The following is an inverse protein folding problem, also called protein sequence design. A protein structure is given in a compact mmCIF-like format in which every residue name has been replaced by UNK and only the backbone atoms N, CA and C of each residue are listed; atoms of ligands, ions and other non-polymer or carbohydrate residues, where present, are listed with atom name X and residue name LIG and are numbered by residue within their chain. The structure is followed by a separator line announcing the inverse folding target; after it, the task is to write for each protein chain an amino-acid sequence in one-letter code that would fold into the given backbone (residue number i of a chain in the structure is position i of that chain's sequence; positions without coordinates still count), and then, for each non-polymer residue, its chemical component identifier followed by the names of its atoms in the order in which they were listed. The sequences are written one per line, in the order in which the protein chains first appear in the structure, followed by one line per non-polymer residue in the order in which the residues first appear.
data_IF_922440619353
#
_entry.id   IF_922440619353
#
_cell.length_a   1.000
_cell.length_b   1.000
_cell.length_c   1.000
_cell.angle_alpha   90.00
_cell.angle_beta   90.00
_cell.angle_gamma   90.00
#
_symmetry.space_group_name_H-M   'P 1'
#
loop_
_entity.id
_entity.type
_entity.pdbx_description
1 polymer ?
#
# COMPACT_ATOMS: atom_id res chain seq x y z
N UNK A 1 6.92 19.70 26.03
CA UNK A 1 6.76 19.18 24.69
C UNK A 1 6.05 19.95 24.08
N UNK A 2 6.31 20.35 22.81
CA UNK A 2 4.80 20.98 22.06
C UNK A 2 4.36 19.81 21.46
N UNK A 3 3.18 19.45 21.56
CA UNK A 3 2.00 18.72 21.40
C UNK A 3 1.79 18.63 20.12
N UNK A 4 2.13 19.69 19.57
CA UNK A 4 1.32 19.96 17.75
C UNK A 4 1.77 19.15 16.56
N UNK A 5 3.38 18.70 16.95
CA UNK A 5 3.80 17.89 15.82
C UNK A 5 3.67 16.33 15.78
N UNK A 6 3.23 15.97 17.45
CA UNK A 6 2.52 14.56 17.77
C UNK A 6 1.17 14.72 16.84
N UNK A 7 0.41 15.49 17.42
CA UNK A 7 -1.41 14.94 16.86
C UNK A 7 -0.88 15.84 15.73
N UNK A 8 -0.65 16.05 14.74
CA UNK A 8 -0.05 16.12 13.00
C UNK A 8 0.05 14.87 13.12
N UNK A 9 1.42 14.08 13.59
CA UNK A 9 1.99 12.96 12.61
C UNK A 9 0.28 11.82 13.41
N UNK A 10 -0.06 12.02 14.29
CA UNK A 10 -1.66 10.72 14.29
C UNK A 10 -2.18 11.13 13.76
N UNK A 11 -2.79 12.51 13.64
CA UNK A 11 -3.44 12.16 12.42
C UNK A 11 -3.51 12.07 10.98
N UNK A 12 -2.23 12.03 10.46
CA UNK A 12 -1.80 11.79 9.38
C UNK A 12 -1.64 10.25 9.26
N UNK A 13 -1.10 9.10 10.60
CA UNK A 13 -1.23 8.28 10.68
C UNK A 13 -2.70 7.45 10.56
N UNK A 14 -3.71 8.33 11.14
CA UNK A 14 -5.41 8.08 10.83
C UNK A 14 -5.86 7.99 9.57
N UNK A 15 -5.32 9.49 8.84
CA UNK A 15 -5.62 9.59 7.19
C UNK A 15 -4.92 8.00 6.60
N UNK A 16 -3.84 7.59 6.48
CA UNK A 16 -3.79 6.23 5.77
C UNK A 16 -4.30 4.87 6.34
N UNK A 17 -4.66 4.76 7.93
CA UNK A 17 -5.87 3.85 8.20
C UNK A 17 -6.47 3.91 7.64
N UNK A 18 -7.27 5.13 7.55
CA UNK A 18 -8.54 4.86 6.61
C UNK A 18 -8.75 4.89 5.36
N UNK A 19 -7.35 5.59 4.28
CA UNK A 19 -7.48 5.32 3.50
C UNK A 19 -6.81 4.19 2.39
N UNK A 20 -5.64 3.15 3.37
CA UNK A 20 -5.33 2.82 2.49
C UNK A 20 -6.04 1.30 3.28
N UNK A 21 -5.64 1.36 4.91
CA UNK A 21 -5.65 0.02 5.89
C UNK A 21 -7.14 -0.30 5.54
N UNK A 22 -8.38 0.54 5.56
CA UNK A 22 -9.48 0.30 5.34
C UNK A 22 -10.39 0.35 4.03
N UNK A 23 -9.36 1.54 3.60
CA UNK A 23 -10.49 1.70 2.07
C UNK A 23 -10.40 0.39 0.69
N UNK A 24 -8.56 0.09 1.35
CA UNK A 24 -8.30 -0.65 0.42
C UNK A 24 -8.33 -2.01 0.45
N UNK A 25 -7.43 -2.22 1.68
CA UNK A 25 -6.68 -3.34 1.97
C UNK A 25 -7.74 -4.36 3.28
N UNK A 26 -8.57 -3.75 3.75
CA UNK A 26 -9.33 -4.24 4.39
C UNK A 26 -10.43 -5.19 3.51
N UNK A 27 -10.17 -5.02 1.81
CA UNK A 27 -10.98 -5.91 1.06
C UNK A 27 -10.79 -7.18 1.31
N UNK A 28 -9.17 -7.75 1.36
CA UNK A 28 -8.16 -8.47 1.19
C UNK A 28 -8.87 -9.50 2.32
N UNK A 29 -9.15 -9.47 3.39
CA UNK A 29 -9.61 -10.23 4.30
C UNK A 29 -11.24 -10.47 4.09
N UNK A 30 -12.28 -9.46 4.35
CA UNK A 30 -13.41 -9.42 3.58
C UNK A 30 -13.64 -10.70 2.23
N UNK A 31 -12.73 -10.61 1.40
CA UNK A 31 -12.67 -11.01 -0.13
C UNK A 31 -13.82 -12.60 -0.10
N UNK A 32 -12.87 -13.37 1.01
CA UNK A 32 -13.48 -14.89 1.32
C UNK A 32 -14.75 -14.81 2.14
N UNK A 33 -15.07 -13.85 2.67
CA UNK A 33 -16.32 -13.94 3.08
C UNK A 33 -17.26 -13.65 2.47
N UNK A 34 -17.48 -12.62 1.15
CA UNK A 34 -18.36 -12.20 0.43
C UNK A 34 -18.34 -13.07 -0.82
N UNK A 35 -16.89 -14.20 -1.25
CA UNK A 35 -17.16 -15.09 -2.21
C UNK A 35 -18.14 -16.01 -1.98
N UNK A 36 -17.96 -16.58 -0.50
CA UNK A 36 -18.75 -17.86 0.50
C UNK A 36 -20.18 -17.21 0.12
N UNK A 37 -20.73 -15.38 0.60
CA UNK A 37 -22.20 -15.36 0.66
C UNK A 37 -22.73 -15.01 -1.15
N UNK A 38 -21.72 -14.48 -1.81
CA UNK A 38 -22.56 -14.03 -2.74
C UNK A 38 -22.11 -14.92 -4.07
N UNK A 39 -21.34 -15.88 -3.98
CA UNK A 39 -20.53 -17.28 -4.96
C UNK A 39 -19.80 -16.25 -6.04
N UNK A 40 -19.27 -15.72 -5.28
CA UNK A 40 -18.24 -14.86 -7.06
C UNK A 40 -17.09 -15.88 -6.69
N UNK A 41 -16.76 -16.04 -8.18
CA UNK A 41 -15.43 -16.58 -8.68
C UNK A 41 -13.98 -15.88 -8.31
N UNK A 42 -13.28 -16.55 -8.38
CA UNK A 42 -11.84 -15.57 -7.64
C UNK A 42 -11.96 -14.27 -9.21
N UNK A 43 -12.08 -14.73 -10.22
CA UNK A 43 -12.15 -13.66 -11.92
C UNK A 43 -13.11 -12.65 -10.63
N UNK A 44 -14.23 -12.62 -11.06
CA UNK A 44 -14.80 -11.52 -10.33
C UNK A 44 -13.99 -10.91 -8.80
N UNK A 45 -13.69 -11.42 -7.93
CA UNK A 45 -12.88 -10.71 -6.78
C UNK A 45 -12.05 -9.70 -7.34
N UNK A 46 -11.12 -11.16 -7.95
CA UNK A 46 -10.26 -9.94 -8.94
C UNK A 46 -10.52 -9.01 -9.84
N UNK A 47 -11.57 -8.96 -10.41
CA UNK A 47 -11.61 -7.50 -11.08
C UNK A 47 -12.40 -6.16 -9.93
N UNK A 48 -13.24 -6.84 -9.06
CA UNK A 48 -13.23 -5.73 -7.81
C UNK A 48 -12.28 -5.23 -7.18
N UNK A 49 -10.84 -5.95 -6.85
CA UNK A 49 -10.17 -5.72 -6.56
C UNK A 49 -9.20 -4.43 -7.69
N UNK A 50 -9.14 -4.99 -8.23
CA UNK A 50 -8.80 -4.20 -9.70
C UNK A 50 -9.53 -2.98 -10.22
N UNK A 51 -10.81 -2.90 -9.83
CA UNK A 51 -11.24 -1.42 -9.77
C UNK A 51 -11.04 -0.63 -8.64
N UNK A 52 -10.30 -0.97 -7.73
CA UNK A 52 -9.73 -0.13 -6.76
C UNK A 52 -8.88 0.26 -6.91
N UNK A 53 -7.52 -0.80 -7.68
CA UNK A 53 -5.94 -0.24 -8.20
C UNK A 53 -6.35 0.95 -9.81
N UNK A 54 -7.60 0.53 -10.24
CA UNK A 54 -7.78 1.45 -11.52
C UNK A 54 -8.37 2.63 -11.14
N UNK A 55 -9.33 2.66 -9.98
CA UNK A 55 -9.38 4.28 -9.14
C UNK A 55 -8.19 4.60 -8.63
N UNK A 56 -7.28 4.42 -8.05
CA UNK A 56 -6.16 4.65 -7.68
C UNK A 56 -5.23 5.11 -8.86
N UNK A 57 -5.47 4.77 -9.36
CA UNK A 57 -4.23 5.14 -10.84
C UNK A 57 -4.74 6.90 -11.10
N UNK A 58 -5.83 6.33 -11.50
CA UNK A 58 -6.84 7.89 -11.60
C UNK A 58 -7.05 8.86 -10.70
N UNK A 59 -7.19 8.94 -9.65
CA UNK A 59 -6.81 9.03 -8.30
C UNK A 59 -5.02 9.76 -7.97
N UNK A 60 -4.54 9.39 -8.18
CA UNK A 60 -2.92 9.61 -8.11
C UNK A 60 -2.60 10.62 -8.97
N UNK A 61 -3.13 10.28 -10.35
CA UNK A 61 -2.97 11.01 -11.64
C UNK A 61 -3.57 13.18 -11.50
N UNK A 62 -4.74 12.66 -11.22
CA UNK A 62 -5.83 13.96 -10.65
C UNK A 62 -4.69 14.20 -10.23
N UNK A 63 -4.90 14.15 -8.10
CA UNK A 63 -3.80 14.90 -7.51
C UNK A 63 -2.65 15.31 -8.05
N UNK A 64 -1.86 14.80 -8.73
CA UNK A 64 -0.57 15.46 -9.31
C UNK A 64 -0.87 16.56 -10.62
N UNK A 65 -2.48 16.59 -11.28
CA UNK A 65 -2.55 16.94 -11.96
C UNK A 65 -3.57 18.35 -11.83
N UNK A 66 -4.05 18.08 -10.75
CA UNK A 66 -5.37 19.37 -10.31
C UNK A 66 -4.11 20.73 -9.30
N UNK A 67 -4.50 21.64 -9.13
CA UNK A 67 -3.82 22.94 -8.52
C UNK A 67 -4.66 22.74 -7.06
N UNK A 68 -4.17 21.65 -5.94
CA UNK A 68 -5.03 21.79 -5.10
C UNK A 68 -3.94 22.30 -3.57
N UNK A 69 -2.65 22.91 -4.32
CA UNK A 69 -2.08 23.41 -3.22
C UNK A 69 -2.66 24.55 -2.19
N UNK A 70 -3.86 25.15 -2.40
CA UNK A 70 -4.45 26.26 -1.88
C UNK A 70 -5.50 25.74 -0.99
N UNK A 71 -6.13 24.51 -1.16
CA UNK A 71 -7.00 23.83 -0.14
C UNK A 71 -7.02 22.32 -0.11
N UNK A 72 -5.67 22.17 0.02
CA UNK A 72 -5.46 20.83 0.63
C UNK A 72 -6.29 19.74 2.00
N UNK A 73 -6.85 20.86 2.43
CA UNK A 73 -7.42 20.39 3.66
C UNK A 73 -8.81 19.70 3.40
N UNK A 74 -9.43 21.10 2.77
CA UNK A 74 -10.43 21.03 2.10
C UNK A 74 -10.82 19.84 1.47
N UNK A 75 -9.96 18.98 0.27
CA UNK A 75 -9.95 18.07 -0.45
C UNK A 75 -9.80 16.87 0.35
N UNK A 76 -8.91 17.12 1.43
CA UNK A 76 -8.61 15.80 2.12
C UNK A 76 -10.06 15.65 2.64
N UNK A 77 -10.98 16.23 3.57
CA UNK A 77 -12.16 16.24 3.86
C UNK A 77 -12.98 15.65 3.17
N UNK A 78 -13.17 16.22 2.50
CA UNK A 78 -14.51 15.72 1.18
C UNK A 78 -13.98 14.43 0.66
N UNK A 79 -12.21 14.06 0.56
CA UNK A 79 -11.81 12.55 0.11
C UNK A 79 -12.41 11.37 1.05
N UNK A 80 -12.09 11.80 2.61
CA UNK A 80 -12.47 11.10 3.54
C UNK A 80 -13.62 10.58 3.99
N UNK A 81 -14.77 12.03 3.08
CA UNK A 81 -16.23 11.29 3.46
C UNK A 81 -16.69 10.70 2.72
N UNK A 82 -16.29 10.70 1.38
CA UNK A 82 -16.50 9.91 0.25
C UNK A 82 -15.82 8.54 0.62
N UNK A 83 -14.52 8.51 1.52
CA UNK A 83 -14.12 7.08 1.57
C UNK A 83 -15.37 6.57 2.90
N UNK A 84 -15.33 7.13 3.64
CA UNK A 84 -16.54 6.68 4.77
C UNK A 84 -17.68 6.11 3.67
N UNK A 85 -18.18 7.13 3.12
CA UNK A 85 -19.58 6.65 2.27
C UNK A 85 -19.54 5.42 1.15
N UNK A 86 -18.50 5.24 0.71
CA UNK A 86 -17.97 3.61 -0.25
C UNK A 86 -18.00 2.91 0.89
N UNK A 87 -17.05 2.87 1.63
CA UNK A 87 -17.37 1.80 2.66
C UNK A 87 -18.33 1.27 3.28
N UNK A 88 -19.10 2.14 3.37
CA UNK A 88 -20.10 1.81 4.47
C UNK A 88 -21.39 1.43 2.97
N UNK A 89 -21.54 2.20 2.09
CA UNK A 89 -21.96 1.33 0.60
C UNK A 89 -21.93 0.08 0.12
N UNK A 90 -20.66 -0.27 0.55
CA UNK A 90 -19.92 -1.62 0.13
C UNK A 90 -20.72 -2.63 0.70
N UNK A 91 -20.85 -2.31 2.06
CA UNK A 91 -22.25 -3.12 3.29
C UNK A 91 -23.23 -3.09 3.10
N UNK A 92 -24.18 -2.52 2.34
CA UNK A 92 -25.63 -2.37 1.92
C UNK A 92 -25.71 -2.91 0.28
N UNK A 93 -25.13 -3.21 -0.84
CA UNK A 93 -24.76 -3.60 -2.06
C UNK A 93 -24.72 -5.32 -1.66
N UNK A 94 -25.39 -5.28 -3.19
CA UNK A 94 -25.70 -6.96 -3.28
C UNK A 94 -25.50 -6.74 -4.85
N UNK A 95 -25.57 -5.52 -5.47
CA UNK A 95 -25.18 -5.81 -6.88
C UNK A 95 -23.52 -5.66 -7.17
N UNK A 96 -23.18 -6.15 -8.13
CA UNK A 96 -21.89 -6.54 -8.46
C UNK A 96 -21.23 -5.34 -9.03
N UNK A 97 -22.22 -5.05 -9.91
CA UNK A 97 -21.73 -3.92 -10.41
C UNK A 97 -21.66 -2.19 -9.66
N UNK A 98 -22.22 -2.27 -8.98
CA UNK A 98 -21.98 -1.29 -7.65
C UNK A 98 -21.13 -1.82 -7.09
N UNK A 99 -20.51 -2.41 -6.62
CA UNK A 99 -19.61 -2.74 -6.22
C UNK A 99 -18.14 -2.04 -6.60
N UNK A 100 -18.42 -2.46 -7.90
CA UNK A 100 -17.00 -1.77 -9.05
C UNK A 100 -17.04 -0.56 -8.72
N UNK A 101 -18.20 0.29 -9.34
CA UNK A 101 -18.58 1.54 -8.97
C UNK A 101 -17.84 1.93 -7.82
N UNK A 102 -18.06 1.33 -6.28
CA UNK A 102 -17.71 1.71 -5.06
C UNK A 102 -16.66 1.53 -4.72
N UNK A 103 -15.70 0.40 -5.41
CA UNK A 103 -14.33 0.21 -5.31
C UNK A 103 -13.65 1.38 -6.55
N UNK A 104 -13.63 1.41 -7.16
CA UNK A 104 -13.27 2.56 -8.43
C UNK A 104 -13.71 4.01 -7.44
N UNK A 105 -14.31 4.44 -7.40
CA UNK A 105 -14.60 5.34 -6.32
C UNK A 105 -13.48 5.74 -4.93
N UNK A 106 -13.80 4.41 -4.17
CA UNK A 106 -13.00 4.23 -3.14
C UNK A 106 -10.99 4.01 -3.72
N UNK A 107 -10.91 3.86 -4.67
CA UNK A 107 -9.49 3.63 -5.15
C UNK A 107 -8.83 5.39 -5.32
N UNK A 108 -10.18 5.94 -5.88
CA UNK A 108 -9.64 7.84 -6.24
C UNK A 108 -9.61 8.39 -5.00
N UNK A 109 -10.56 8.11 -4.17
CA UNK A 109 -10.18 9.03 -2.97
C UNK A 109 -9.06 8.70 -2.17
N UNK A 110 -8.59 7.28 -2.14
CA UNK A 110 -7.53 6.53 -1.25
C UNK A 110 -6.38 7.29 -1.92
N UNK A 111 -5.91 7.29 -2.84
CA UNK A 111 -5.26 7.93 -3.49
C UNK A 111 -4.62 10.21 -3.06
N UNK A 112 -6.18 10.10 -2.88
CA UNK A 112 -6.21 11.72 -2.67
C UNK A 112 -5.91 11.93 -1.45
N UNK A 113 -6.27 11.04 -0.92
CA UNK A 113 -5.72 10.69 1.21
C UNK A 113 -4.82 10.53 0.98
N UNK A 114 -4.10 9.61 0.32
CA UNK A 114 -3.22 9.52 0.70
C UNK A 114 -1.52 10.86 0.18
N UNK A 115 -2.07 11.24 -0.78
CA UNK A 115 -1.07 12.29 -1.52
C UNK A 115 -0.79 13.49 -0.83
N UNK A 116 -2.56 13.75 -0.45
CA UNK A 116 -2.64 14.84 0.44
C UNK A 116 -2.42 14.99 1.96
N UNK A 117 -2.73 14.03 2.61
CA UNK A 117 -2.15 14.01 3.96
C UNK A 117 -0.80 13.67 3.97
N UNK A 118 -0.35 13.12 3.19
CA UNK A 118 1.74 12.82 2.76
C UNK A 118 2.18 14.21 2.77
N UNK A 119 1.72 15.16 1.90
CA UNK A 119 2.18 16.58 1.62
C UNK A 119 1.93 17.23 2.85
N UNK A 120 0.78 17.21 3.58
CA UNK A 120 0.54 18.26 4.44
C UNK A 120 1.82 18.25 5.75
N UNK A 121 1.33 16.79 6.45
CA UNK A 121 2.10 15.97 7.16
C UNK A 121 3.78 16.13 6.62
N UNK A 122 4.38 15.69 5.90
CA UNK A 122 5.49 15.79 5.48
C UNK A 122 6.41 17.02 5.32
N UNK A 123 5.53 18.36 4.97
CA UNK A 123 6.05 19.40 4.98
C UNK A 123 5.89 19.91 6.33
N UNK A 124 5.00 20.20 7.20
CA UNK A 124 4.87 20.21 8.55
C UNK A 124 5.68 19.46 9.43
N UNK A 125 6.41 18.42 9.12
CA UNK A 125 7.27 17.71 9.92
C UNK A 125 8.70 18.06 9.60
N UNK A 126 8.98 18.65 8.35
CA UNK A 126 10.29 18.85 7.82
C UNK A 126 10.22 20.44 8.53
N UNK A 127 9.33 21.43 8.27
CA UNK A 127 9.39 22.61 9.07
C UNK A 127 9.74 22.64 10.64
N UNK A 128 9.05 21.56 11.55
CA UNK A 128 9.09 20.86 12.83
C UNK A 128 10.58 20.60 12.94
N UNK A 129 11.22 20.63 12.27
CA UNK A 129 13.16 19.15 12.05
C UNK A 129 12.71 18.13 12.33
N UNK A 130 11.72 17.25 12.08
CA UNK A 130 11.47 16.17 12.62
C UNK A 130 10.85 15.08 11.26
N UNK A 131 11.62 15.39 10.32
CA UNK A 131 11.67 14.60 9.04
C UNK A 131 11.84 12.99 9.22
N UNK A 132 12.64 12.70 10.20
CA UNK A 132 12.83 11.37 10.41
C UNK A 132 11.58 10.86 11.06
N UNK A 133 10.41 11.40 11.56
CA UNK A 133 9.32 10.76 12.11
C UNK A 133 8.15 10.60 10.95
N UNK A 134 8.96 10.82 9.06
CA UNK A 134 7.99 10.47 7.66
C UNK A 134 8.25 8.67 7.83
N UNK A 135 8.75 7.99 8.38
CA UNK A 135 8.44 6.33 8.85
C UNK A 135 7.26 6.15 10.02
N UNK A 136 7.47 6.98 10.78
CA UNK A 136 6.10 6.69 11.42
C UNK A 136 4.77 6.97 11.04
N UNK A 137 4.73 7.75 10.31
CA UNK A 137 3.64 8.73 9.20
C UNK A 137 3.45 7.41 8.23
N UNK A 138 4.23 6.79 7.94
CA UNK A 138 3.82 5.81 7.09
C UNK A 138 3.38 4.41 7.21
N UNK A 139 3.88 4.12 9.13
CA UNK A 139 3.38 3.01 9.74
C UNK A 139 1.82 2.95 9.66
N UNK A 140 1.26 3.67 9.65
CA UNK A 140 -0.68 4.32 9.74
C UNK A 140 -0.83 3.15 8.33
N UNK A 141 -0.38 3.05 7.26
CA UNK A 141 -0.94 1.90 6.33
C UNK A 141 -0.61 0.47 7.33
N UNK A 142 -0.06 0.08 7.70
CA UNK A 142 0.48 -1.27 8.58
C UNK A 142 -0.78 -1.51 9.59
N UNK A 143 -0.92 -0.35 10.43
CA UNK A 143 -1.66 0.20 12.00
C UNK A 143 -2.71 -0.27 11.37
N UNK A 144 -3.41 0.36 10.03
CA UNK A 144 -4.89 0.15 9.42
C UNK A 144 -4.97 -1.14 9.16
N UNK A 145 -4.05 -1.46 8.27
CA UNK A 145 -4.49 -3.65 8.04
C UNK A 145 -4.61 -3.91 9.07
N UNK A 146 -3.37 -3.77 10.59
CA UNK A 146 -3.71 -4.67 11.56
C UNK A 146 -5.50 -4.69 12.41
N UNK A 147 -5.50 -3.23 12.82
CA UNK A 147 -6.55 -2.89 13.71
C UNK A 147 -7.89 -3.35 12.82
N UNK A 148 -7.76 -2.84 11.06
CA UNK A 148 -8.76 -3.78 10.22
C UNK A 148 -9.54 -4.61 10.18
N UNK A 149 -8.14 -5.53 10.41
CA UNK A 149 -8.34 -6.84 10.44
C UNK A 149 -8.80 -7.97 12.03
N UNK A 150 -8.30 -7.45 12.74
CA UNK A 150 -8.45 -7.78 14.10
C UNK A 150 -9.93 -7.74 14.78
N UNK A 151 -10.84 -6.84 14.44
CA UNK A 151 -12.13 -6.85 14.21
C UNK A 151 -13.18 -7.69 13.62
N UNK A 152 -12.32 -7.91 12.04
CA UNK A 152 -13.25 -8.79 11.31
C UNK A 152 -13.99 -10.02 11.84
N UNK A 153 -13.46 -10.86 12.48
CA UNK A 153 -14.22 -11.62 12.58
C UNK A 153 -15.32 -11.58 13.80
N UNK A 154 -15.36 -10.87 14.92
CA UNK A 154 -15.70 -10.32 15.53
C UNK A 154 -17.13 -10.19 15.17
N UNK A 155 -17.03 -8.82 14.39
CA UNK A 155 -18.23 -8.09 13.07
C UNK A 155 -18.92 -9.43 12.38
N UNK A 156 -18.27 -10.23 11.61
CA UNK A 156 -18.70 -11.27 10.80
C UNK A 156 -19.30 -11.83 11.50
N UNK A 157 -18.94 -12.56 12.72
CA UNK A 157 -19.49 -13.90 13.37
C UNK A 157 -21.32 -13.25 13.77
N UNK A 158 -21.18 -11.69 14.17
CA UNK A 158 -22.30 -11.17 14.41
C UNK A 158 -23.21 -11.00 13.55
N UNK A 159 -22.95 -10.06 12.27
CA UNK A 159 -23.58 -9.04 11.25
C UNK A 159 -23.39 -9.67 9.96
N UNK A 160 -23.00 -10.83 9.80
CA UNK A 160 -21.87 -11.29 8.40
C UNK A 160 -20.74 -10.09 7.66
N UNK A 161 -20.87 -10.25 6.76
CA UNK A 161 -19.76 -9.41 5.65
C UNK A 161 -20.53 -8.03 5.52
N UNK A 162 -21.36 -7.61 5.55
CA UNK A 162 -21.76 -6.54 5.78
C UNK A 162 -21.59 -5.55 6.42
N UNK A 163 -22.06 -6.46 7.72
CA UNK A 163 -21.91 -5.80 9.20
C UNK A 163 -20.09 -5.46 9.22
N UNK A 164 -19.25 -6.02 8.43
CA UNK A 164 -17.62 -6.14 8.69
C UNK A 164 -17.71 -4.75 7.77
N UNK A 165 -18.15 -4.39 6.72
CA UNK A 165 -17.93 -3.36 6.41
C UNK A 165 -18.89 -1.87 6.74
N UNK A 166 -19.58 -2.31 7.06
CA UNK A 166 -20.61 -1.05 8.46
C UNK A 166 -19.83 -0.43 9.30
N UNK A 167 -19.53 -2.04 10.01
CA UNK A 167 -18.24 -1.60 11.27
C UNK A 167 -16.89 -0.91 11.14
N UNK A 168 -16.46 -1.16 9.96
CA UNK A 168 -15.26 -0.49 9.22
C UNK A 168 -15.59 1.28 9.05
N UNK A 169 -16.45 1.29 8.18
CA UNK A 169 -16.86 2.78 8.21
C UNK A 169 -17.30 2.99 9.37
N UNK A 170 -17.93 2.95 10.60
CA UNK A 170 -18.06 4.02 11.66
C UNK A 170 -16.81 4.27 12.45
N UNK A 171 -15.77 2.96 12.18
CA UNK A 171 -14.17 3.04 12.83
C UNK A 171 -13.53 4.40 11.97
N UNK A 172 -13.91 4.38 10.44
CA UNK A 172 -12.99 5.83 9.71
C UNK A 172 -13.77 6.56 9.98
N UNK A 173 -14.76 6.74 10.29
CA UNK A 173 -15.96 8.44 10.70
C UNK A 173 -15.21 8.83 12.09
N UNK A 174 -15.45 7.76 13.02
CA UNK A 174 -14.63 8.39 14.40
C UNK A 174 -13.09 8.92 13.45
N UNK A 175 -11.64 8.16 13.35
CA UNK A 175 -11.03 8.28 13.25
C UNK A 175 -11.03 9.84 12.04
N UNK A 176 -11.72 9.74 11.69
CA UNK A 176 -12.27 11.21 10.52
C UNK A 176 -12.40 12.72 11.63
N UNK A 177 -12.53 12.24 12.36
CA UNK A 177 -12.90 13.39 13.65
C UNK A 177 -11.84 14.01 13.53
N UNK A 178 -10.91 13.23 14.18
CA UNK A 178 -9.91 13.61 14.71
C UNK A 178 -8.90 13.79 13.91
N UNK A 179 -8.91 13.29 12.30
CA UNK A 179 -8.32 14.43 10.96
C UNK A 179 -8.49 15.47 11.28
N UNK A 180 -9.43 15.79 11.13
CA UNK A 180 -10.21 16.99 10.64
C UNK A 180 -9.86 17.78 11.78
N UNK A 181 -10.01 17.61 13.19
CA UNK A 181 -9.63 18.21 14.41
C UNK A 181 -8.10 18.60 14.26
N UNK A 182 -7.08 18.03 13.30
CA UNK A 182 -5.53 17.97 14.48
C UNK A 182 -4.49 18.08 12.68
N UNK A 183 -5.35 18.26 11.44
CA UNK A 183 -4.94 17.97 10.05
C UNK A 183 -5.77 19.89 9.50
N UNK A 184 -5.40 20.87 9.94
CA UNK A 184 -5.60 22.18 9.25
C UNK A 184 -4.53 22.65 8.23
N UNK A 185 -5.30 23.46 7.20
CA UNK A 185 -4.26 24.71 6.84
C UNK A 185 -3.46 25.53 7.52
N UNK A 186 -2.12 25.51 7.85
CA UNK A 186 -1.49 26.49 7.86
C UNK A 186 -0.80 27.45 7.02
N UNK A 187 -1.18 28.59 7.08
CA UNK A 187 -0.86 29.11 5.91
C UNK A 187 0.72 29.06 5.29
N UNK A 188 0.84 28.76 4.09
CA UNK A 188 2.50 28.61 4.07
C UNK A 188 3.64 29.85 3.86
N UNK A 189 3.83 29.79 4.92
CA UNK A 189 5.31 30.61 4.81
C UNK A 189 6.31 30.11 4.60
N UNK A 190 7.26 30.22 3.50
CA UNK A 190 8.09 30.25 2.53
C UNK A 190 8.92 28.81 2.86
N UNK A 191 9.49 27.60 2.57
CA UNK A 191 10.11 26.75 2.51
C UNK A 191 11.57 27.05 2.78
N UNK A 192 12.22 27.30 3.68
CA UNK A 192 13.70 27.43 4.02
C UNK A 192 14.49 26.49 3.23
N UNK A 193 14.75 26.74 2.02
CA UNK A 193 15.81 25.23 1.56
C UNK A 193 16.85 25.51 1.73
N UNK A 194 17.34 24.75 3.09
CA UNK A 194 18.76 24.52 3.57
C UNK A 194 18.56 23.58 4.82
N UNK A 195 18.11 22.09 3.88
CA UNK A 195 19.45 21.21 4.85
C UNK A 195 19.98 20.47 3.95
N UNK A 196 21.36 20.73 3.71
CA UNK A 196 22.33 19.72 3.04
C UNK A 196 21.91 17.87 3.34
N UNK A 197 20.83 17.45 2.56
CA UNK A 197 20.88 15.87 2.47
C UNK A 197 22.18 15.44 2.45
N UNK A 198 22.67 14.84 3.69
CA UNK A 198 23.75 14.23 3.18
C UNK A 198 23.19 12.68 2.20
N UNK A 199 24.18 13.63 0.72
CA UNK A 199 24.28 13.26 -0.63
C UNK A 199 24.35 11.37 -0.13
N UNK A 200 23.77 10.18 -0.66
CA UNK A 200 23.84 9.14 -0.43
C UNK A 200 24.42 8.85 -1.75
N UNK A 201 25.17 8.04 -2.26
CA UNK A 201 25.57 7.60 -3.57
C UNK A 201 24.25 7.03 -4.16
N UNK A 202 24.09 7.41 -5.46
CA UNK A 202 22.97 7.03 -6.07
C UNK A 202 23.28 6.75 -7.53
N UNK A 203 22.13 6.00 -8.13
CA UNK A 203 22.53 6.33 -9.91
C UNK A 203 22.08 6.81 -10.56
N UNK A 204 22.72 7.50 -11.73
CA UNK A 204 22.65 8.53 -12.57
C UNK A 204 21.27 8.21 -12.95
N UNK A 205 20.62 9.54 -13.17
CA UNK A 205 19.17 9.61 -14.00
C UNK A 205 18.97 8.73 -15.38
N UNK A 206 20.14 8.46 -16.13
CA UNK A 206 19.77 7.17 -16.94
C UNK A 206 19.55 6.11 -16.71
N UNK A 207 19.78 5.60 -15.50
CA UNK A 207 18.89 4.20 -14.85
C UNK A 207 18.28 4.24 -14.69
N UNK A 208 17.31 5.18 -14.62
CA UNK A 208 15.72 6.10 -13.82
C UNK A 208 14.30 4.61 -14.86
N UNK A 209 15.23 4.38 -16.67
CA UNK A 209 13.86 2.94 -16.64
C UNK A 209 14.60 1.60 -16.11
N UNK A 210 15.53 1.57 -15.66
CA UNK A 210 15.70 -0.13 -14.65
C UNK A 210 15.10 -0.14 -13.52
N UNK A 211 14.44 1.10 -12.98
CA UNK A 211 13.95 1.30 -11.74
C UNK A 211 12.28 1.08 -11.94
N UNK A 212 11.90 2.08 -12.98
CA UNK A 212 10.52 1.82 -13.42
C UNK A 212 9.60 0.76 -13.82
N UNK A 213 10.68 -0.18 -14.84
CA UNK A 213 10.47 -1.85 -15.16
C UNK A 213 10.49 -2.40 -13.81
N UNK A 214 11.46 -2.03 -12.75
CA UNK A 214 11.67 -3.41 -11.97
C UNK A 214 10.28 -3.18 -10.52
N UNK A 215 9.87 -1.01 -10.39
CA UNK A 215 8.69 -1.06 -9.87
C UNK A 215 7.77 -1.39 -10.38
N UNK A 216 7.22 -1.76 -11.84
CA UNK A 216 5.69 -1.84 -12.38
C UNK A 216 5.79 -3.75 -12.10
N UNK A 217 6.69 -4.19 -12.38
CA UNK A 217 7.14 -5.79 -12.57
C UNK A 217 6.72 -5.90 -10.61
N UNK A 218 7.04 -5.13 -9.58
CA UNK A 218 6.82 -5.51 -8.60
C UNK A 218 5.25 -5.24 -8.05
N UNK A 219 4.90 -4.10 -8.59
CA UNK A 219 3.60 -3.62 -8.74
C UNK A 219 2.89 -4.67 -8.79
N UNK A 220 3.06 -5.13 -9.96
CA UNK A 220 2.25 -6.55 -10.81
C UNK A 220 2.41 -7.68 -9.56
N UNK A 221 3.64 -8.40 -9.44
CA UNK A 221 3.60 -9.33 -9.07
C UNK A 221 3.16 -9.28 -7.20
N UNK A 222 3.15 -8.26 -6.46
CA UNK A 222 3.25 -8.35 -5.18
C UNK A 222 1.66 -8.14 -4.84
N UNK A 223 0.66 -7.67 -5.66
CA UNK A 223 -0.61 -7.39 -5.21
C UNK A 223 -1.07 -8.79 -5.53
N UNK A 224 -0.92 -9.35 -5.87
CA UNK A 224 -1.66 -11.41 -6.66
C UNK A 224 -1.07 -11.64 -4.73
N UNK A 225 -0.50 -11.55 -4.20
CA UNK A 225 -0.60 -11.82 -2.51
C UNK A 225 -1.33 -10.87 -1.79
N UNK A 226 -1.04 -9.86 -2.06
CA UNK A 226 -1.85 -8.72 -1.59
C UNK A 226 -3.56 -8.84 -1.38
N UNK A 227 -4.13 -9.19 -2.26
CA UNK A 227 -5.30 -9.68 -3.11
C UNK A 227 -5.82 -10.96 -2.23
N UNK A 228 -5.29 -12.00 -2.65
CA UNK A 228 -5.54 -13.19 -2.15
C UNK A 228 -5.56 -14.09 -1.28
N UNK A 229 -4.08 -13.77 -0.44
CA UNK A 229 -3.45 -14.83 0.58
C UNK A 229 -4.61 -14.93 1.45
N UNK A 230 -5.66 -14.79 2.33
CA UNK A 230 -6.86 -14.70 2.96
C UNK A 230 -7.40 -15.75 2.12
N UNK A 231 -7.97 -15.96 1.14
CA UNK A 231 -8.58 -16.48 0.26
C UNK A 231 -7.21 -18.16 0.04
N UNK A 232 -6.70 -17.81 0.21
CA UNK A 232 -5.52 -18.49 0.08
C UNK A 232 -5.22 -19.85 0.75
N UNK A 233 -5.18 -19.08 2.21
CA UNK A 233 -5.44 -19.59 3.45
C UNK A 233 -6.32 -20.60 3.73
N UNK A 234 -7.47 -19.75 3.39
CA UNK A 234 -8.86 -20.76 3.41
C UNK A 234 -9.00 -21.84 3.24
N UNK A 235 -8.40 -21.68 1.90
CA UNK A 235 -8.56 -23.47 1.12
C UNK A 235 -7.43 -24.39 1.02
N UNK A 236 -6.49 -23.68 1.96
CA UNK A 236 -5.05 -24.51 2.72
C UNK A 236 -5.78 -25.57 3.58
N UNK A 237 -5.84 -27.14 3.29
CA UNK A 237 -6.51 -28.39 4.06
C UNK A 237 -6.08 -27.99 5.62
N UNK A 238 -4.52 -27.65 5.49
CA UNK A 238 -4.08 -27.73 6.92
C UNK A 238 -3.61 -26.12 7.94
N UNK A 239 -4.65 -25.45 7.39
CA UNK A 239 -4.92 -24.19 8.09
C UNK A 239 -6.39 -24.43 8.78
N UNK A 240 -5.93 -24.13 10.16
CA UNK A 240 -7.32 -25.11 11.06
C UNK A 240 -7.56 -23.48 11.70
N UNK A 241 -7.06 -22.06 11.81
CA UNK A 241 -7.90 -21.06 12.26
C UNK A 241 -8.44 -19.95 11.47
N UNK A 242 -8.95 -19.06 11.84
CA UNK A 242 -9.33 -17.94 11.59
C UNK A 242 -8.17 -17.94 10.15
N UNK A 243 -8.82 -17.59 9.04
CA UNK A 243 -7.81 -16.96 7.79
C UNK A 243 -7.41 -15.51 8.02
N UNK A 244 -8.49 -15.27 8.34
CA UNK A 244 -7.60 -13.33 8.35
C UNK A 244 -6.57 -13.13 9.16
N UNK A 245 -6.10 -14.23 10.60
CA UNK A 245 -5.13 -14.20 10.92
C UNK A 245 -3.96 -14.15 10.23
N UNK A 246 -3.39 -14.17 9.19
CA UNK A 246 -2.74 -14.07 7.91
C UNK A 246 -2.77 -12.80 7.24
N UNK A 247 -3.48 -12.12 7.51
CA UNK A 247 -3.94 -10.23 7.36
C UNK A 247 -3.35 -9.72 8.15
N UNK A 248 -3.27 -10.38 9.59
CA UNK A 248 -3.12 -9.42 10.56
C UNK A 248 -1.33 -9.67 11.08
N UNK A 249 -1.00 -10.89 10.53
CA UNK A 249 0.37 -10.69 10.28
C UNK A 249 1.07 -9.90 9.21
N UNK A 250 0.27 -9.38 8.28
CA UNK A 250 0.94 -8.54 7.17
C UNK A 250 0.80 -7.33 7.75
N UNK A 251 0.08 -6.55 8.74
CA UNK A 251 -0.53 -5.82 8.81
C UNK A 251 0.86 -5.67 10.39
N UNK A 252 1.19 -6.67 10.63
CA UNK A 252 2.09 -5.91 12.07
C UNK A 252 3.45 -6.48 11.50
N UNK A 253 4.31 -6.59 10.43
CA UNK A 253 5.05 -6.85 9.14
C UNK A 253 5.11 -5.09 8.58
N UNK A 254 4.06 -4.64 7.84
CA UNK A 254 3.82 -3.55 7.82
C UNK A 254 4.29 -2.15 8.28
N UNK A 255 3.87 -2.56 9.51
CA UNK A 255 4.24 -1.56 10.26
C UNK A 255 5.31 -0.66 10.67
N UNK A 256 6.37 -1.85 10.77
CA UNK A 256 8.01 -1.23 11.06
C UNK A 256 8.89 -1.14 9.97
N UNK A 257 7.84 -1.56 8.60
CA UNK A 257 8.94 -1.53 7.11
C UNK A 257 9.59 -0.59 6.67
N UNK A 258 8.94 0.86 6.36
CA UNK A 258 9.65 1.73 6.51
C UNK A 258 10.30 2.42 6.73
N UNK A 259 10.77 2.43 8.37
CA UNK A 259 11.82 3.13 9.03
C UNK A 259 12.68 1.53 8.83
N UNK A 260 12.22 0.37 9.15
CA UNK A 260 13.54 -0.51 8.79
C UNK A 260 14.53 -0.59 7.17
N UNK A 261 13.60 -0.60 6.27
CA UNK A 261 14.10 -0.57 4.84
C UNK A 261 14.61 1.48 4.27
N UNK A 262 14.41 2.00 5.04
CA UNK A 262 15.31 3.12 5.39
C UNK A 262 16.33 3.43 5.91
N UNK A 263 16.30 2.87 7.11
CA UNK A 263 17.77 2.64 7.88
C UNK A 263 18.80 1.70 7.10
N UNK A 264 18.65 0.22 6.48
CA UNK A 264 19.52 0.03 5.91
C UNK A 264 19.45 0.22 4.57
N UNK A 265 18.82 0.88 3.85
CA UNK A 265 19.10 1.76 2.57
C UNK A 265 20.35 3.17 3.24
N UNK A 266 20.29 3.52 3.98
CA UNK A 266 21.35 4.13 4.80
C UNK A 266 22.97 3.14 4.90
N UNK A 267 22.86 2.60 5.38
CA UNK A 267 24.11 1.87 5.80
C UNK A 267 24.79 1.27 4.69
N UNK A 268 23.91 0.41 3.75
CA UNK A 268 23.50 -0.50 2.90
C UNK A 268 23.73 -0.58 1.22
N UNK A 269 23.43 0.88 0.91
CA UNK A 269 22.81 1.23 -0.33
C UNK A 269 21.48 1.01 -0.74
N UNK A 270 20.60 2.32 -1.65
CA UNK A 270 19.10 2.39 -1.83
C UNK A 270 18.82 0.60 -2.63
N UNK A 271 19.95 0.68 -3.75
CA UNK A 271 20.03 0.12 -4.83
C UNK A 271 19.83 -1.61 -4.49
N UNK A 272 20.68 -2.23 -3.10
CA UNK A 272 21.28 -3.54 -2.71
C UNK A 272 19.54 -3.18 -1.67
N UNK A 273 19.18 -2.61 -0.55
CA UNK A 273 18.29 -2.55 -0.42
C UNK A 273 16.80 -2.65 -0.67
N UNK A 274 16.80 -2.71 -2.10
CA UNK A 274 15.39 -2.35 -3.31
C UNK A 274 15.39 -4.33 -3.52
N UNK A 275 17.06 -4.33 -4.38
CA UNK A 275 17.09 -6.18 -4.41
C UNK A 275 16.88 -7.11 -3.10
N UNK A 276 17.44 -6.57 -2.27
CA UNK A 276 17.30 -7.45 -1.06
C UNK A 276 15.72 -7.48 -0.81
N UNK A 277 15.01 -6.28 -0.99
CA UNK A 277 13.65 -6.48 -0.36
C UNK A 277 12.80 -6.98 -1.49
N UNK A 278 12.90 -7.54 -2.87
CA UNK A 278 12.05 -7.59 -3.61
C UNK A 278 12.49 -8.66 -3.88
N UNK A 279 13.63 -9.30 -3.36
CA UNK A 279 14.43 -10.96 -3.62
C UNK A 279 13.61 -11.52 -2.37
N UNK A 280 13.30 -11.06 -0.96
CA UNK A 280 12.60 -11.55 -0.02
C UNK A 280 10.86 -11.44 -0.42
N UNK A 281 10.61 -10.51 -0.85
CA UNK A 281 9.33 -10.68 -1.24
C UNK A 281 8.70 -11.94 -2.35
N UNK A 282 9.24 -11.63 -3.35
CA UNK A 282 9.39 -13.03 -3.99
C UNK A 282 9.63 -14.48 -3.51
N UNK A 283 10.39 -14.44 -2.48
CA UNK A 283 10.75 -15.71 -1.30
C UNK A 283 8.99 -15.89 -0.80
N UNK A 284 8.43 -14.83 -0.57
CA UNK A 284 7.29 -14.73 0.51
C UNK A 284 5.91 -15.35 -0.59
N UNK A 285 6.04 -14.32 -1.49
CA UNK A 285 5.05 -14.89 -2.22
C UNK A 285 5.06 -16.22 -3.13
N UNK A 286 6.23 -17.40 -3.27
CA UNK A 286 6.67 -18.47 -4.22
C UNK A 286 6.20 -18.99 -2.59
N UNK A 287 6.30 -19.10 -1.66
CA UNK A 287 6.62 -20.15 -0.21
C UNK A 287 5.60 -21.43 -0.12
N UNK A 288 4.07 -20.27 -0.23
CA UNK A 288 2.87 -21.33 -0.24
C UNK A 288 3.01 -21.93 -1.11
N UNK A 289 3.62 -22.30 -2.53
CA UNK A 289 3.55 -23.08 -3.48
C UNK A 289 4.05 -24.38 -3.35
N UNK A 290 5.61 -24.15 -2.56
CA UNK A 290 6.42 -25.01 -2.12
C UNK A 290 6.18 -25.57 -1.07
N UNK A 291 5.45 -25.45 -0.27
CA UNK A 291 5.03 -25.50 1.24
C UNK A 291 3.91 -25.33 1.77
N UNK A 292 3.27 -26.07 1.35
CA UNK A 292 1.18 -25.62 1.43
C UNK A 292 0.84 -25.98 3.08
N UNK A 293 1.72 -25.21 3.91
CA UNK A 293 1.40 -25.07 5.59
C UNK A 293 0.92 -24.36 6.02
N UNK A 294 0.02 -24.00 7.24
CA UNK A 294 -0.24 -22.70 7.92
C UNK A 294 0.92 -21.80 8.24
N UNK A 295 2.50 -22.63 8.67
CA UNK A 295 3.48 -21.66 8.97
C UNK A 295 4.14 -21.02 7.74
N UNK A 296 4.17 -21.40 6.77
CA UNK A 296 4.31 -21.12 5.65
C UNK A 296 3.75 -19.75 5.01
N UNK A 297 2.63 -19.82 5.24
CA UNK A 297 1.60 -18.82 5.47
C UNK A 297 2.07 -17.69 6.04
N UNK A 298 1.98 -17.94 6.98
CA UNK A 298 2.22 -17.00 8.20
C UNK A 298 3.86 -16.28 7.89
N UNK A 299 4.69 -17.08 7.48
CA UNK A 299 5.62 -16.89 7.33
C UNK A 299 5.80 -15.68 5.33
N UNK A 300 4.89 -15.97 4.55
CA UNK A 300 4.69 -15.74 3.14
C UNK A 300 3.90 -14.48 3.91
N UNK A 301 2.94 -14.22 4.72
CA UNK A 301 2.15 -13.20 4.96
C UNK A 301 3.16 -11.67 6.10
N UNK A 302 4.08 -12.44 6.58
CA UNK A 302 5.10 -11.74 7.52
C UNK A 302 6.39 -10.63 6.12
N UNK A 303 7.26 -11.85 5.47
CA UNK A 303 7.57 -11.21 4.48
C UNK A 303 6.97 -10.45 3.81
N UNK A 304 5.67 -10.57 3.24
CA UNK A 304 5.10 -9.52 2.39
C UNK A 304 4.89 -7.81 2.96
N UNK A 305 4.69 -8.41 4.21
CA UNK A 305 4.18 -6.91 5.20
C UNK A 305 5.35 -6.27 5.12
N UNK A 306 6.44 -7.20 5.65
CA UNK A 306 7.87 -6.50 6.21
C UNK A 306 8.29 -5.72 4.59
N UNK A 307 7.80 -6.14 3.36
CA UNK A 307 8.80 -5.19 2.13
C UNK A 307 7.92 -4.47 1.42
N UNK A 308 6.67 -4.60 1.26
CA UNK A 308 5.91 -3.34 0.39
C UNK A 308 5.59 -2.44 0.56
N UNK A 309 5.43 -1.73 1.73
CA UNK A 309 5.86 -0.80 2.06
C UNK A 309 6.88 -0.14 1.76
N UNK A 310 8.24 -1.04 2.27
CA UNK A 310 9.59 -0.52 2.17
C UNK A 310 9.91 -0.50 0.73
N UNK A 311 9.74 -1.07 -0.54
CA UNK A 311 10.11 -1.13 -1.53
C UNK A 311 9.56 0.18 -1.68
N UNK A 312 8.24 0.57 -1.79
CA UNK A 312 7.67 1.76 -2.17
C UNK A 312 8.46 3.20 -1.47
N UNK A 313 8.65 2.67 -0.37
CA UNK A 313 9.61 3.98 0.06
C UNK A 313 11.27 4.12 0.07
N UNK A 314 11.66 3.29 -0.76
CA UNK A 314 12.70 3.21 -0.84
C UNK A 314 12.93 3.59 -2.62
N UNK A 315 11.88 3.41 -3.43
CA UNK A 315 12.20 3.76 -4.81
C UNK A 315 11.65 5.12 -4.88
N UNK A 316 10.79 5.25 -4.02
CA UNK A 316 10.06 6.78 -4.20
C UNK A 316 11.15 7.84 -3.72
N UNK A 317 12.05 7.39 -2.33
CA UNK A 317 13.44 8.38 -1.93
C UNK A 317 14.56 8.08 -2.93
N UNK A 318 14.89 7.26 -3.86
CA UNK A 318 15.56 7.14 -4.83
C UNK A 318 15.72 7.58 -5.73
N UNK A 319 14.42 8.20 -6.17
CA UNK A 319 14.03 8.76 -7.65
C UNK A 319 14.13 10.73 -7.15
N UNK A 320 14.08 10.49 -5.55
CA UNK A 320 14.27 12.07 -5.10
C UNK A 320 15.79 12.64 -5.35
N UNK A 321 16.28 11.35 -5.03
CA UNK A 321 17.49 11.97 -4.88
C UNK A 321 18.36 11.77 -6.31
N UNK A 322 18.02 11.12 -6.85
CA UNK A 322 18.51 10.92 -8.41
C UNK A 322 18.00 12.01 -9.40
N UNK A 323 16.49 12.66 -9.08
CA UNK A 323 16.32 13.88 -9.55
C UNK A 323 15.76 15.08 -9.12
N UNK A 324 16.89 15.78 -7.83
CA UNK A 324 16.00 16.91 -7.30
C UNK A 324 15.11 17.42 -7.79
N UNK A 325 15.39 18.13 -8.89
CA UNK A 325 13.90 19.07 -9.46
C UNK A 325 13.22 18.79 -10.05
N UNK A 326 12.98 17.36 -10.58
CA UNK A 326 12.07 16.97 -11.37
C UNK A 326 11.69 15.54 -10.79
N UNK A 327 11.71 15.56 -9.34
CA UNK A 327 11.26 13.94 -8.47
C UNK A 327 9.84 13.93 -8.50
N UNK A 328 9.17 14.84 -8.41
CA UNK A 328 7.60 14.85 -8.44
C UNK A 328 6.78 14.47 -9.88
N UNK A 329 7.68 14.66 -10.76
CA UNK A 329 7.23 14.48 -12.10
C UNK A 329 7.10 13.04 -12.47
N UNK A 330 8.91 12.57 -12.00
CA UNK A 330 8.87 11.06 -12.09
C UNK A 330 8.48 10.09 -11.34
N UNK A 331 8.17 10.55 -10.52
CA UNK A 331 7.74 9.70 -8.97
C UNK A 331 6.27 9.80 -9.39
N UNK A 332 5.62 10.43 -9.96
CA UNK A 332 4.18 10.59 -10.91
C UNK A 332 4.03 9.32 -11.98
N UNK A 333 5.52 9.15 -12.76
CA UNK A 333 5.45 8.20 -13.64
C UNK A 333 5.91 6.89 -13.11
N UNK A 334 6.62 7.04 -12.09
CA UNK A 334 6.95 5.91 -11.20
C UNK A 334 5.50 4.94 -10.43
N UNK A 335 4.84 5.72 -10.27
CA UNK A 335 3.05 5.42 -9.63
C UNK A 335 2.67 5.16 -10.59
N UNK A 336 2.13 5.36 -11.44
CA UNK A 336 1.68 5.33 -12.66
C UNK A 336 1.78 3.98 -13.36
N UNK A 337 2.82 3.65 -13.43
CA UNK A 337 3.37 2.27 -13.82
C UNK A 337 3.20 1.28 -12.96
N UNK A 338 3.48 1.44 -11.66
CA UNK A 338 3.44 0.50 -10.60
C UNK A 338 1.61 0.53 -10.53
N UNK A 339 1.02 1.58 -10.56
CA UNK A 339 -0.49 1.02 -10.14
C UNK A 339 -0.76 0.64 -11.32
N UNK A 340 -0.51 0.69 -12.54
CA UNK A 340 -0.95 -0.51 -13.59
C UNK A 340 -0.48 -1.71 -13.12
N UNK A 341 0.57 -1.97 -12.80
CA UNK A 341 0.80 -3.65 -12.11
C UNK A 341 -0.08 -4.13 -11.54
N UNK A 342 -0.40 -3.48 -10.58
CA UNK A 342 -1.50 -3.72 -9.36
C UNK A 342 -2.67 -3.58 -9.89
N UNK A 343 -3.61 -3.32 -11.12
CA UNK A 343 -4.35 -3.51 -11.89
C UNK A 343 -4.48 -4.50 -12.79
N UNK A 344 -3.52 -5.18 -13.22
CA UNK A 344 -3.38 -6.27 -14.10
C UNK A 344 -3.52 -7.20 -13.06
N UNK A 345 -2.60 -7.34 -12.17
CA UNK A 345 -2.33 -8.64 -11.37
C UNK A 345 -3.65 -9.37 -10.97
N UNK A 346 -4.43 -9.03 -10.08
CA UNK A 346 -5.48 -9.45 -9.64
C UNK A 346 -6.35 -9.88 -10.53
N UNK A 347 -6.26 -8.87 -11.90
CA UNK A 347 -7.22 -9.28 -12.89
C UNK A 347 -7.05 -10.91 -13.87
N UNK A 348 -5.22 -11.08 -13.61
CA UNK A 348 -4.90 -11.93 -14.20
C UNK A 348 -4.93 -13.21 -13.27
N UNK A 349 -4.57 -13.13 -12.49
CA UNK A 349 -4.31 -13.78 -11.26
C UNK A 349 -5.59 -15.05 -10.78
N UNK A 350 -6.74 -14.28 -10.89
CA UNK A 350 -8.50 -14.43 -10.69
C UNK A 350 -9.03 -15.11 -12.11
N UNK A 351 -8.55 -14.84 -13.08
CA UNK A 351 -8.72 -15.90 -14.43
C UNK A 351 -8.25 -16.66 -14.61
N UNK A 352 -7.09 -16.88 -14.15
CA UNK A 352 -5.69 -17.99 -14.26
C UNK A 352 -5.89 -19.25 -12.98
N UNK A 353 -6.66 -18.26 -11.58
CA UNK A 353 -7.36 -19.30 -10.35
C UNK A 353 -8.45 -20.00 -10.69
N UNK A 354 -9.20 -19.14 -11.42
CA UNK A 354 -10.68 -19.56 -12.06
C UNK A 354 -10.53 -20.78 -13.05
N UNK A 355 -9.31 -20.68 -14.25
CA UNK A 355 -9.48 -21.79 -15.17
C UNK A 355 -8.73 -22.69 -14.32
N UNK A 356 -7.50 -22.67 -13.45
CA UNK A 356 -6.68 -23.81 -13.07
C UNK A 356 -7.21 -24.45 -11.77
N UNK A 357 -8.12 -23.94 -10.96
CA UNK A 357 -8.54 -24.33 -9.93
C UNK A 357 -7.75 -23.95 -8.86
N UNK A 358 -6.76 -23.45 -8.69
CA UNK A 358 -5.48 -23.16 -8.17
C UNK A 358 -5.05 -22.06 -8.04
N UNK A 359 -4.20 -21.31 -6.73
CA UNK A 359 -3.66 -20.45 -6.77
C UNK A 359 -2.25 -20.57 -7.04
N UNK A 360 -1.61 -21.32 -7.88
CA UNK A 360 -0.49 -21.88 -7.28
C UNK A 360 0.34 -21.07 -8.53
N UNK A 361 -0.33 -21.25 -9.75
CA UNK A 361 0.30 -20.89 -11.15
C UNK A 361 0.12 -19.54 -10.88
N UNK A 362 -0.85 -18.66 -10.67
CA UNK A 362 -1.05 -17.10 -9.94
C UNK A 362 0.84 -16.77 -9.34
N UNK A 363 0.80 -17.61 -8.03
CA UNK A 363 1.57 -17.36 -7.35
C UNK A 363 2.73 -17.09 -8.04
N UNK A 364 3.26 -18.08 -8.19
CA UNK A 364 4.33 -18.58 -9.19
C UNK A 364 4.70 -17.37 -10.38
N UNK A 365 3.94 -17.19 -11.24
CA UNK A 365 3.95 -16.00 -12.11
C UNK A 365 4.40 -15.09 -10.62
N UNK A 366 3.27 -14.01 -9.99
CA UNK A 366 3.87 -13.07 -9.15
C UNK A 366 5.38 -13.09 -8.82
N UNK A 367 5.65 -14.13 -8.15
CA UNK A 367 6.71 -14.35 -7.31
C UNK A 367 7.93 -14.04 -8.44
N UNK A 368 7.99 -14.99 -10.24
CA UNK A 368 8.85 -14.46 -11.27
C UNK A 368 9.24 -13.46 -11.60
N UNK A 369 7.77 -12.72 -11.90
CA UNK A 369 7.92 -11.41 -12.09
C UNK A 369 8.45 -10.09 -10.76
N UNK A 370 8.19 -10.52 -9.69
CA UNK A 370 8.82 -9.54 -8.97
C UNK A 370 10.38 -9.79 -8.98
N UNK A 371 10.76 -11.33 -9.14
CA UNK A 371 12.25 -11.36 -9.16
C UNK A 371 12.71 -11.33 -10.45
N UNK A 372 12.28 -10.82 -11.33
CA UNK A 372 12.95 -10.81 -12.39
C UNK A 372 12.82 -9.35 -12.51
N UNK A 373 12.43 -8.61 -12.20
CA UNK A 373 12.08 -7.20 -11.39
C UNK A 373 13.53 -6.81 -10.57
N UNK A 374 13.71 -7.97 -9.37
CA UNK A 374 14.89 -7.36 -8.92
C UNK A 374 16.44 -7.73 -9.74
N UNK A 375 16.02 -8.76 -10.72
CA UNK A 375 17.22 -8.75 -11.76
C UNK A 375 17.68 -7.37 -11.90
N UNK A 376 16.63 -7.11 -12.77
CA UNK A 376 17.18 -5.87 -13.45
C UNK A 376 17.66 -4.15 -12.14
N UNK A 377 17.03 -4.53 -10.99
CA UNK A 377 17.86 -3.53 -10.34
C UNK A 377 19.27 -3.76 -10.26
N UNK A 378 20.05 -5.32 -10.47
CA UNK A 378 21.56 -5.39 -9.90
C UNK A 378 22.43 -4.70 -10.29
N UNK A 379 21.77 -4.04 -11.60
CA UNK A 379 22.96 -3.49 -12.37
C UNK A 379 23.71 -2.19 -12.03
N UNK A 380 22.71 -1.73 -10.76
CA UNK A 380 22.79 -0.33 -10.40
C UNK A 380 23.50 -0.62 -9.06
N UNK A 381 23.50 -1.98 -8.30
CA UNK A 381 24.51 -1.71 -7.01
C UNK A 381 25.90 -1.38 -7.05
N UNK A 382 26.26 -1.25 -8.26
CA UNK A 382 27.78 -0.85 -8.21
C UNK A 382 27.73 0.64 -7.92
N UNK A 383 26.59 1.51 -8.11
CA UNK A 383 26.28 2.88 -7.73
C UNK A 383 25.86 2.91 -6.24
N UNK A 384 25.84 1.94 -5.40
CA UNK A 384 25.81 2.50 -3.59
C UNK A 384 26.56 2.44 -3.59
N UNK A 385 28.20 2.35 -3.68
CA UNK A 385 29.60 2.35 -3.39
C UNK A 385 29.86 3.99 -3.78
N UNK A 386 30.13 5.01 -2.16
CA UNK A 386 31.01 5.47 -2.38
C UNK A 386 32.71 5.56 -3.22
N UNK A 387 32.60 6.40 -4.91
CA UNK A 387 33.79 6.24 -5.05
C UNK A 387 34.96 6.39 -3.97
N UNK A 388 35.74 5.69 -3.58
CA UNK A 388 37.03 6.14 -2.68
C UNK A 388 37.88 6.62 -4.10
N UNK A 389 38.00 7.74 -4.29
CA UNK A 389 38.59 8.33 -4.93
C UNK A 389 38.91 9.17 -4.02
#
# INVERSE_FOLDING_TARGET
MNKQPVLLLVGGIFSLMIAMGIGRFAYTPILPLMQNALSFTDALAGFLASSNYAGYLAGAILAGALPLNKHKTHYLRVSLIVSVITTFAMGLSHSYILMLILRLVSGVVSAFIFVLASSIVLDRLARAGKTNWSGFFYSGVGLGIFFSTFFIPSLNSSFGWEGVWIGLAIVSTLLSVFVWRWLNDSISTEVNKKNPVNELPVPPVKWLPWLMIAYGLEGLGYIVTGTFIVSIAQNTSTFHIDSSLVWIVVGFGAIPSCFVWSSLAKKYGFVKSLVLSMILQAIGIALPVFWSTQTSLFISALLFGATFMGITTLATTLVRQMSPTNSSRIIGYLTAIYATGQMIGPTVAGILTSFTQSYNAALIGAASVVFVGALFLISGIRFDKKDQS
#
